data_IF_828659137479
#
_entry.id   IF_828659137479
#
_cell.length_a   1.000
_cell.length_b   1.000
_cell.length_c   1.000
_cell.angle_alpha   90.00
_cell.angle_beta   90.00
_cell.angle_gamma   90.00
#
_symmetry.space_group_name_H-M   'P 1'
#
loop_
_entity.id
_entity.type
_entity.pdbx_description
1 polymer ?
#
# COMPACT_ATOMS: atom_id res chain seq x y z
N UNK A 1 18.00 17.12 7.95
CA UNK A 1 17.91 17.14 6.63
C UNK A 1 17.47 16.05 5.55
N UNK A 2 18.47 15.31 5.85
CA UNK A 2 18.21 13.93 5.32
C UNK A 2 16.85 13.09 5.38
N UNK A 3 16.30 13.35 6.68
CA UNK A 3 14.96 12.46 7.00
C UNK A 3 14.01 13.24 6.27
N UNK A 4 14.43 14.40 6.45
CA UNK A 4 12.83 15.30 5.74
C UNK A 4 12.36 15.05 3.95
N UNK A 5 14.17 15.15 3.28
CA UNK A 5 13.78 14.71 1.78
C UNK A 5 13.10 13.58 1.85
N UNK A 6 14.23 12.01 2.03
CA UNK A 6 13.55 10.75 2.22
C UNK A 6 11.94 10.74 2.64
N UNK A 7 11.92 11.34 3.38
CA UNK A 7 10.02 11.20 4.25
C UNK A 7 9.03 12.08 2.75
N UNK A 8 9.49 13.15 2.46
CA UNK A 8 8.84 14.06 1.36
C UNK A 8 9.45 12.75 -0.25
N UNK A 9 9.96 12.12 -0.87
CA UNK A 9 10.10 11.29 -1.57
C UNK A 9 9.19 9.81 -0.84
N UNK A 10 9.36 9.59 0.12
CA UNK A 10 8.35 8.13 0.38
C UNK A 10 6.71 8.72 0.10
N UNK A 11 6.49 10.17 0.66
CA UNK A 11 5.07 10.49 0.39
C UNK A 11 4.46 10.99 -0.94
N UNK A 12 5.39 11.07 -1.80
CA UNK A 12 5.53 11.76 -3.17
C UNK A 12 5.33 9.91 -4.10
N UNK A 13 5.74 9.40 -3.54
CA UNK A 13 5.93 8.25 -4.04
C UNK A 13 4.54 7.19 -3.85
N UNK A 14 4.01 6.85 -2.46
CA UNK A 14 2.91 7.07 -2.02
C UNK A 14 1.68 6.98 -2.62
N UNK A 15 2.11 8.69 -2.77
CA UNK A 15 0.86 9.68 -3.24
C UNK A 15 0.41 9.09 -4.75
N UNK A 16 1.70 8.25 -5.54
CA UNK A 16 1.25 8.25 -7.34
C UNK A 16 -0.74 7.63 -6.79
N UNK A 17 -1.16 8.01 -8.02
CA UNK A 17 -2.59 7.76 -7.49
C UNK A 17 -2.84 6.78 -8.73
N UNK A 18 -2.03 5.40 -8.55
CA UNK A 18 -2.09 4.29 -9.59
C UNK A 18 -3.60 3.91 -10.00
N UNK A 19 -4.29 3.39 -9.10
CA UNK A 19 -5.82 3.13 -9.58
C UNK A 19 -6.90 3.99 -10.17
N UNK A 20 -6.36 5.66 -9.53
CA UNK A 20 -7.14 6.46 -10.26
C UNK A 20 -6.67 6.68 -11.62
N UNK A 21 -5.74 6.23 -12.14
CA UNK A 21 -4.87 6.53 -13.38
C UNK A 21 -5.33 4.91 -14.31
N UNK A 22 -5.31 4.05 -13.69
CA UNK A 22 -6.12 2.67 -14.51
C UNK A 22 -7.57 2.74 -14.66
N UNK A 23 -8.48 3.23 -13.84
CA UNK A 23 -9.81 3.68 -14.14
C UNK A 23 -9.75 5.07 -15.08
N UNK A 24 -9.25 5.80 -15.35
CA UNK A 24 -8.93 6.69 -16.29
C UNK A 24 -8.74 6.13 -17.39
N UNK A 25 -7.72 5.62 -17.60
CA UNK A 25 -6.61 5.21 -18.82
C UNK A 25 -7.98 3.85 -19.48
N UNK A 26 -7.93 3.01 -18.74
CA UNK A 26 -8.71 1.86 -18.95
C UNK A 26 -10.29 2.15 -19.69
N UNK A 27 -11.03 2.74 -18.96
CA UNK A 27 -12.45 3.13 -18.67
C UNK A 27 -12.76 4.66 -19.49
N UNK A 28 -11.79 5.55 -19.24
CA UNK A 28 -12.45 7.25 -19.06
C UNK A 28 -12.92 7.58 -17.61
N UNK A 29 -13.26 7.00 -16.81
CA UNK A 29 -13.67 6.77 -15.92
C UNK A 29 -12.98 7.01 -14.05
N UNK A 30 -13.72 7.85 -13.68
CA UNK A 30 -13.24 8.55 -12.70
C UNK A 30 -13.25 7.27 -11.30
N UNK A 31 -12.07 6.46 -10.81
CA UNK A 31 -12.76 5.83 -10.40
C UNK A 31 -13.33 5.92 -8.56
N UNK A 32 -13.17 7.28 -8.26
CA UNK A 32 -13.99 7.24 -7.09
C UNK A 32 -15.15 7.12 -6.73
N UNK A 33 -15.89 8.08 -8.52
CA UNK A 33 -17.55 7.69 -8.74
C UNK A 33 -18.33 6.35 -8.32
N UNK A 34 -16.90 4.91 -8.46
CA UNK A 34 -17.70 3.49 -8.05
C UNK A 34 -17.33 2.97 -7.12
N UNK A 35 -18.31 2.10 -6.73
CA UNK A 35 -18.26 1.19 -5.20
C UNK A 35 -18.17 1.88 -4.40
N UNK A 36 -16.64 1.37 -3.42
CA UNK A 36 -16.91 2.27 -2.55
C UNK A 36 -15.57 3.41 -2.33
N UNK A 37 -15.72 3.97 -3.79
CA UNK A 37 -15.19 5.32 -4.13
C UNK A 37 -13.56 5.44 -3.23
N UNK A 38 -12.96 4.63 -3.10
CA UNK A 38 -11.86 4.49 -2.70
C UNK A 38 -10.70 4.19 -4.15
N UNK A 39 -9.55 4.48 -4.31
CA UNK A 39 -8.57 4.08 -5.75
C UNK A 39 -7.74 3.07 -5.63
N UNK A 40 -8.05 2.13 -4.11
CA UNK A 40 -7.13 1.07 -3.94
C UNK A 40 -7.58 -0.40 -5.26
N UNK A 41 -7.02 -1.01 -5.06
CA UNK A 41 -6.84 -2.58 -5.95
C UNK A 41 -8.90 -3.11 -5.97
N UNK A 42 -9.26 -3.08 -4.56
CA UNK A 42 -10.50 -3.79 -4.62
C UNK A 42 -11.48 -2.88 -5.42
N UNK A 43 -11.22 -1.35 -5.44
CA UNK A 43 -12.68 -0.77 -6.58
C UNK A 43 -11.83 -0.65 -7.69
N UNK A 44 -10.47 -0.80 -7.95
CA UNK A 44 -9.84 -1.60 -9.62
C UNK A 44 -10.11 -2.49 -10.00
N UNK A 45 -10.41 -3.65 -8.76
CA UNK A 45 -11.35 -4.72 -9.66
C UNK A 45 -12.73 -4.82 -9.80
N UNK A 46 -13.63 -4.02 -9.35
CA UNK A 46 -14.90 -4.05 -9.63
C UNK A 46 -15.28 -3.15 -10.65
N UNK A 47 -14.22 -2.21 -11.05
CA UNK A 47 -14.30 -1.08 -12.27
C UNK A 47 -13.92 -2.20 -13.36
N UNK A 48 -11.88 -2.95 -13.40
CA UNK A 48 -11.63 -2.98 -14.08
C UNK A 48 -11.51 -4.66 -14.21
N UNK A 49 -12.02 -5.50 -13.59
CA UNK A 49 -11.48 -7.09 -12.72
C UNK A 49 -10.17 -6.72 -12.49
N UNK A 50 -10.61 -8.52 -12.19
CA UNK A 50 -9.55 -8.99 -11.10
C UNK A 50 -7.71 -9.03 -12.17
N UNK A 51 -7.55 -8.77 -13.30
CA UNK A 51 -6.13 -8.21 -13.24
C UNK A 51 -5.69 -7.23 -13.21
N UNK A 52 -6.50 -6.29 -13.17
CA UNK A 52 -6.06 -4.82 -12.92
C UNK A 52 -6.31 -4.59 -11.33
N UNK A 53 -7.34 -5.16 -10.77
CA UNK A 53 -6.75 -5.34 -9.26
C UNK A 53 -5.59 -5.75 -8.73
N UNK A 54 -4.85 -6.90 -8.83
CA UNK A 54 -3.69 -7.57 -8.80
C UNK A 54 -2.47 -6.59 -9.70
N UNK A 55 -2.68 -5.76 -10.64
CA UNK A 55 -1.47 -5.03 -11.06
C UNK A 55 -1.77 -3.75 -10.22
N UNK A 56 -2.89 -3.36 -9.73
CA UNK A 56 -2.83 -2.02 -8.85
C UNK A 56 -2.46 -2.42 -7.57
N UNK A 57 -2.72 -3.62 -6.89
CA UNK A 57 -3.19 -3.75 -5.76
C UNK A 57 -0.76 -4.09 -5.24
N UNK A 58 -0.36 -4.79 -6.43
CA UNK A 58 1.49 -4.71 -6.58
C UNK A 58 1.80 -3.58 -6.53
N UNK A 59 1.24 -2.52 -7.69
CA UNK A 59 2.32 -0.60 -7.99
C UNK A 59 1.47 -0.37 -6.59
N UNK A 60 1.05 -0.26 -5.88
CA UNK A 60 0.48 0.21 -4.39
C UNK A 60 1.25 -0.06 -3.39
N UNK A 61 1.88 -1.85 -3.43
CA UNK A 61 2.87 -2.09 -2.59
C UNK A 61 4.39 -1.72 -2.70
N UNK A 62 4.64 -1.21 -4.08
CA UNK A 62 6.05 -1.07 -4.35
C UNK A 62 6.42 0.15 -4.04
N UNK A 63 5.48 1.58 -4.33
CA UNK A 63 5.01 2.42 -4.32
C UNK A 63 5.68 3.23 -2.35
N UNK A 64 5.42 2.22 -1.45
CA UNK A 64 5.61 2.87 -0.53
C UNK A 64 7.12 2.41 0.07
N UNK A 65 7.41 1.12 -0.76
CA UNK A 65 9.13 0.21 -0.32
C UNK A 65 10.08 0.76 -1.17
N UNK A 66 9.39 1.54 -2.60
CA UNK A 66 11.02 1.96 -3.34
C UNK A 66 11.67 2.92 -3.09
N UNK A 67 11.50 3.80 -2.24
CA UNK A 67 12.01 5.01 -1.12
C UNK A 67 12.35 4.64 -0.25
N UNK A 68 11.88 3.42 0.77
CA UNK A 68 12.71 3.02 1.74
C UNK A 68 13.85 2.28 1.18
N UNK A 69 13.52 1.54 0.02
CA UNK A 69 14.64 0.41 -0.81
C UNK A 69 15.71 1.40 -1.09
N UNK A 70 15.48 2.32 -1.55
CA UNK A 70 16.54 3.83 -2.22
C UNK A 70 17.32 3.81 -1.28
N UNK A 71 16.22 4.88 0.08
CA UNK A 71 17.47 5.18 1.23
C UNK A 71 18.37 4.22 1.74
N UNK A 72 17.88 2.87 1.99
CA UNK A 72 18.79 1.79 2.36
C UNK A 72 20.51 2.06 1.39
N UNK A 73 19.54 1.71 -0.01
CA UNK A 73 20.78 1.57 -0.69
C UNK A 73 21.96 3.13 -0.90
N UNK A 74 21.72 4.19 -0.59
CA UNK A 74 21.73 5.33 -0.07
C UNK A 74 22.87 5.60 0.99
N UNK A 75 22.59 4.11 1.97
CA UNK A 75 23.33 3.92 2.89
C UNK A 75 22.60 4.49 4.19
N UNK A 76 21.47 4.94 4.13
CA UNK A 76 20.80 5.49 5.56
C UNK A 76 20.39 4.13 5.88
N UNK A 77 21.01 3.65 7.23
CA UNK A 77 20.74 2.56 8.28
C UNK A 77 19.68 2.86 8.92
N UNK A 78 19.63 4.37 9.72
CA UNK A 78 18.49 4.67 11.23
C UNK A 78 17.60 4.03 10.57
N UNK A 79 17.07 3.25 11.41
CA UNK A 79 15.87 2.48 11.63
C UNK A 79 14.68 3.43 11.82
N UNK A 80 14.75 4.81 12.47
CA UNK A 80 13.96 5.77 12.89
C UNK A 80 13.48 6.49 10.96
N UNK A 81 14.42 6.87 10.25
CA UNK A 81 14.36 7.27 9.07
C UNK A 81 13.90 6.35 8.40
N UNK A 82 14.14 4.86 8.18
CA UNK A 82 13.54 4.25 7.35
C UNK A 82 12.09 4.00 7.64
N UNK A 83 11.53 3.99 9.16
CA UNK A 83 10.18 3.85 9.48
C UNK A 83 9.27 5.14 9.23
N UNK A 84 9.74 6.27 9.31
CA UNK A 84 9.26 7.46 8.78
C UNK A 84 8.84 7.29 7.31
N UNK A 85 9.85 7.29 6.39
CA UNK A 85 9.75 6.94 4.64
C UNK A 85 8.63 6.05 4.39
N UNK A 86 8.86 4.72 5.50
CA UNK A 86 7.38 3.87 4.43
C UNK A 86 5.96 4.57 5.40
N UNK A 87 6.31 4.98 6.75
CA UNK A 87 5.09 5.51 7.09
C UNK A 87 4.43 6.50 5.96
N UNK A 88 5.34 7.40 5.64
CA UNK A 88 5.34 8.45 4.76
C UNK A 88 4.34 8.00 3.41
N UNK A 89 5.15 6.92 2.82
CA UNK A 89 4.41 6.47 1.43
C UNK A 89 3.19 5.97 2.24
N UNK A 90 2.80 5.14 3.01
CA UNK A 90 1.08 4.31 3.43
C UNK A 90 0.46 6.14 3.95
N UNK A 91 0.44 7.08 4.36
CA UNK A 91 0.12 8.76 4.19
C UNK A 91 0.11 9.15 2.94
N UNK A 92 0.93 8.75 1.98
CA UNK A 92 0.77 9.30 0.61
C UNK A 92 -0.36 8.45 -0.24
N UNK A 93 -0.39 7.15 0.17
CA UNK A 93 -1.79 6.65 -0.17
C UNK A 93 -2.79 7.07 0.06
N UNK A 94 -2.87 7.27 1.01
CA UNK A 94 -4.19 7.10 2.01
C UNK A 94 -4.81 8.66 2.05
N UNK A 95 -3.80 9.79 1.55
CA UNK A 95 -3.66 11.36 1.23
C UNK A 95 -3.13 11.81 0.04
N UNK A 96 -3.27 10.90 -1.35
CA UNK A 96 -2.39 11.63 -2.41
C UNK A 96 -3.10 13.27 -2.40
N UNK A 97 -1.56 13.65 -2.68
CA UNK A 97 -1.56 15.56 -2.71
C UNK A 97 -2.74 15.71 -4.08
N UNK A 98 -2.49 15.27 -5.18
CA UNK A 98 -3.12 14.90 -6.30
C UNK A 98 -4.58 14.49 -6.57
N UNK A 99 -4.78 13.85 -5.84
CA UNK A 99 -6.14 13.51 -5.51
C UNK A 99 -7.37 14.37 -4.25
N UNK A 100 -6.31 15.74 -4.18
CA UNK A 100 -7.62 16.46 -3.18
C UNK A 100 -7.16 15.94 -1.74
N UNK A 101 -6.28 15.06 -1.20
CA UNK A 101 -5.82 14.16 -0.15
C UNK A 101 -7.20 13.19 -0.14
N UNK A 102 -7.77 12.46 -1.29
CA UNK A 102 -9.13 11.47 -1.23
C UNK A 102 -8.66 10.48 -1.74
N UNK A 103 -7.49 9.85 -1.35
CA UNK A 103 -7.14 8.70 -1.92
C UNK A 103 -7.59 6.77 -1.33
N UNK A 104 -6.92 6.01 -0.96
CA UNK A 104 -7.10 4.58 -1.00
C UNK A 104 -7.38 4.34 0.65
N UNK A 105 -7.16 3.14 0.92
CA UNK A 105 -6.97 2.74 2.78
C UNK A 105 -5.83 2.58 3.59
N UNK A 106 -4.67 1.98 2.19
CA UNK A 106 -2.99 1.68 2.38
C UNK A 106 -2.92 0.42 2.60
N UNK A 107 -4.03 -0.73 2.70
CA UNK A 107 -3.67 -1.81 3.00
C UNK A 107 -2.80 -2.17 2.31
N UNK A 108 -2.63 -2.34 0.80
CA UNK A 108 -1.37 -2.81 0.25
C UNK A 108 -0.40 -2.29 0.08
N UNK A 109 -0.36 -0.89 0.42
CA UNK A 109 1.23 -0.15 0.48
C UNK A 109 1.80 -0.51 2.24
N UNK A 110 0.83 -0.82 2.49
CA UNK A 110 1.25 -1.18 4.41
C UNK A 110 1.95 -2.65 4.32
N UNK A 111 1.68 -3.59 3.46
CA UNK A 111 2.19 -4.88 3.36
C UNK A 111 3.18 -4.68 2.45
N UNK A 112 3.26 -4.21 1.67
CA UNK A 112 4.32 -3.55 0.59
C UNK A 112 6.16 -3.35 1.83
N UNK A 113 5.40 -2.37 2.63
CA UNK A 113 6.28 -1.42 3.73
C UNK A 113 6.83 -2.59 4.22
N UNK A 114 5.66 -3.23 5.47
CA UNK A 114 6.25 -4.17 6.72
C UNK A 114 7.09 -5.34 5.61
N UNK A 115 6.93 -5.77 4.18
CA UNK A 115 7.36 -7.24 3.77
C UNK A 115 9.18 -6.55 3.59
N UNK A 116 9.27 -5.44 3.09
CA UNK A 116 10.65 -4.53 2.45
C UNK A 116 11.51 -4.41 3.90
N UNK A 117 10.61 -3.88 5.22
CA UNK A 117 11.16 -3.25 6.18
C UNK A 117 12.24 -4.56 6.42
N UNK A 118 11.55 -5.24 6.73
CA UNK A 118 12.63 -6.70 7.57
C UNK A 118 12.92 -8.20 6.10
N UNK A 119 13.52 -7.58 5.63
CA UNK A 119 14.22 -8.55 4.62
C UNK A 119 14.31 -9.83 4.77
N UNK A 120 14.77 -10.30 5.77
CA UNK A 120 14.91 -11.96 6.55
C UNK A 120 13.93 -12.63 7.18
N UNK A 121 13.05 -11.48 7.35
CA UNK A 121 11.85 -12.04 8.11
C UNK A 121 9.96 -11.53 6.63
N UNK A 122 10.53 -11.38 5.72
CA UNK A 122 9.74 -11.00 4.76
C UNK A 122 8.69 -12.36 4.51
N UNK A 123 9.94 -13.14 4.33
CA UNK A 123 9.41 -14.75 3.67
C UNK A 123 8.30 -15.14 4.60
N UNK A 124 8.27 -15.19 5.94
CA UNK A 124 7.44 -15.31 7.03
C UNK A 124 6.39 -14.28 7.45
N UNK A 125 6.71 -12.68 6.99
CA UNK A 125 5.62 -12.23 8.24
C UNK A 125 4.31 -12.01 6.93
N UNK A 126 4.91 -11.41 5.15
CA UNK A 126 4.06 -10.99 4.60
C UNK A 126 2.89 -12.57 4.36
N UNK A 127 3.01 -13.62 3.69
CA UNK A 127 2.72 -14.41 3.57
C UNK A 127 1.32 -15.19 5.15
N UNK A 128 2.10 -15.03 6.16
CA UNK A 128 1.61 -14.92 7.42
C UNK A 128 0.39 -14.47 7.54
N UNK A 129 0.95 -12.95 7.34
CA UNK A 129 -0.27 -11.95 7.40
C UNK A 129 -1.26 -12.02 6.30
N UNK A 130 -1.08 -12.20 4.75
CA UNK A 130 -1.90 -12.75 3.26
C UNK A 130 -2.90 -14.36 3.90
N UNK A 131 -2.31 -14.87 4.62
CA UNK A 131 -3.15 -15.91 5.17
C UNK A 131 -3.99 -15.55 6.52
N UNK A 132 -3.98 -14.91 6.95
CA UNK A 132 -4.70 -14.49 8.26
C UNK A 132 -5.75 -13.64 7.58
N UNK A 133 -5.53 -12.86 6.32
CA UNK A 133 -6.27 -11.78 5.78
C UNK A 133 -7.56 -13.26 4.77
N UNK A 134 -6.87 -14.05 4.04
CA UNK A 134 -7.71 -15.04 3.32
C UNK A 134 -9.30 -15.85 4.55
N UNK A 135 -7.95 -16.56 5.28
CA UNK A 135 -9.11 -17.10 6.59
C UNK A 135 -10.20 -16.18 6.83
N UNK A 136 -9.54 -14.80 7.35
CA UNK A 136 -10.73 -14.22 7.89
C UNK A 136 -12.11 -13.39 6.45
N UNK A 137 -11.02 -13.39 5.46
CA UNK A 137 -12.20 -13.69 4.39
C UNK A 137 -12.84 -14.52 3.61
N UNK A 138 -12.64 -15.59 3.72
CA UNK A 138 -13.19 -16.59 3.57
C UNK A 138 -14.48 -17.15 4.90
N UNK A 139 -14.17 -16.83 5.67
CA UNK A 139 -14.97 -17.32 7.08
C UNK A 139 -16.08 -16.06 7.59
N UNK A 140 -15.91 -14.89 7.21
CA UNK A 140 -16.56 -13.57 6.90
C UNK A 140 -16.93 -12.90 5.75
N UNK A 141 -16.55 -13.18 4.78
CA UNK A 141 -16.73 -12.43 3.80
C UNK A 141 -16.79 -10.74 3.58
N UNK A 142 -15.87 -10.35 4.45
CA UNK A 142 -15.57 -8.99 4.64
C UNK A 142 -14.12 -8.62 4.00
N UNK A 143 -13.98 -7.86 3.84
CA UNK A 143 -12.40 -7.39 2.90
C UNK A 143 -12.26 -6.07 3.79
N UNK A 144 -12.73 -5.70 4.49
CA UNK A 144 -12.27 -4.47 5.17
C UNK A 144 -11.94 -5.29 6.84
N UNK A 145 -12.68 -6.24 7.37
CA UNK A 145 -12.52 -6.93 8.62
C UNK A 145 -11.13 -8.12 8.22
N UNK A 146 -11.09 -8.36 7.12
CA UNK A 146 -9.55 -9.35 6.68
C UNK A 146 -8.48 -8.26 6.81
N UNK A 147 -8.74 -7.35 6.46
CA UNK A 147 -7.43 -6.12 5.96
C UNK A 147 -6.96 -5.62 7.72
N UNK A 148 -7.90 -5.18 8.26
CA UNK A 148 -7.93 -4.66 10.01
C UNK A 148 -7.27 -6.06 10.73
N UNK A 149 -7.64 -6.76 10.81
CA UNK A 149 -7.30 -8.48 11.78
C UNK A 149 -6.12 -8.59 11.20
N UNK A 150 -5.75 -8.52 9.85
CA UNK A 150 -4.49 -8.91 9.38
C UNK A 150 -3.68 -8.21 9.67
N UNK A 151 -3.63 -7.21 9.07
CA UNK A 151 -2.63 -6.12 9.51
C UNK A 151 -2.42 -5.68 10.78
N UNK A 152 -3.16 -5.68 11.83
CA UNK A 152 -3.15 -5.78 13.34
C UNK A 152 -2.16 -7.52 13.61
N UNK A 153 -2.15 -8.42 13.15
CA UNK A 153 -1.68 -9.74 13.26
C UNK A 153 -0.21 -9.17 12.86
N UNK A 154 0.40 -8.75 11.93
CA UNK A 154 1.53 -7.98 11.20
C UNK A 154 2.88 -8.50 12.11
N UNK A 155 2.56 -7.57 13.33
CA UNK A 155 3.62 -7.08 14.14
C UNK A 155 4.02 -8.57 14.91
N UNK A 156 3.09 -9.27 15.24
CA UNK A 156 3.03 -11.09 16.15
C UNK A 156 3.95 -11.77 15.53
N UNK A 157 4.36 -11.68 14.21
CA UNK A 157 4.98 -12.14 12.90
C UNK A 157 6.33 -11.92 13.06
N UNK A 158 7.18 -10.34 13.38
CA UNK A 158 7.92 -9.93 12.84
C UNK A 158 9.05 -9.73 14.55
#
# INVERSE_FOLDING_TARGET
MTALIWGALGYLAGSFPTGYLAGLWVKGVDIRTIGSGGTGATNAGRLLGKNWAKAVAIVDMLKGAVPMLCARWWGISDPWIIALIAFAGVVGHNYPVWLSFKGGKGVATSYGVAFFLYPHLSFFVAPAGGLVWLLVLKAKGYVSLASMTSLCCLPLFA
#
